data_IF_785127167265
#
_entry.id   IF_785127167265
#
_cell.length_a   1.000
_cell.length_b   1.000
_cell.length_c   1.000
_cell.angle_alpha   90.00
_cell.angle_beta   90.00
_cell.angle_gamma   90.00
#
_symmetry.space_group_name_H-M   'P 1'
#
loop_
_entity.id
_entity.type
_entity.pdbx_description
1 polymer ?
#
# COMPACT_ATOMS: atom_id res chain seq x y z
N UNK A 1 16.62 -19.68 10.97
CA UNK A 1 15.49 -18.57 11.10
C UNK A 1 14.53 -19.18 9.95
N UNK A 2 13.34 -19.29 10.34
CA UNK A 2 12.65 -19.71 9.34
C UNK A 2 12.03 -19.04 8.59
N UNK A 3 12.30 -19.13 6.85
CA UNK A 3 11.61 -18.81 6.04
C UNK A 3 9.99 -18.81 6.01
N UNK A 4 9.25 -18.13 6.47
CA UNK A 4 7.86 -18.31 6.29
C UNK A 4 7.43 -18.55 5.13
N UNK A 5 6.63 -19.23 4.71
CA UNK A 5 5.75 -19.59 3.44
C UNK A 5 5.04 -18.74 3.65
N UNK A 6 4.38 -17.53 2.37
CA UNK A 6 3.14 -17.03 1.93
C UNK A 6 2.33 -17.88 2.75
N UNK A 7 1.60 -18.92 2.45
CA UNK A 7 0.23 -19.31 2.88
C UNK A 7 0.30 -19.92 4.12
N UNK A 8 1.26 -19.76 5.26
CA UNK A 8 1.82 -19.47 6.63
C UNK A 8 1.30 -18.40 6.96
N UNK A 9 1.52 -17.58 6.40
CA UNK A 9 1.06 -15.87 6.89
C UNK A 9 -0.76 -15.96 6.69
N UNK A 10 -0.93 -16.12 5.56
CA UNK A 10 -2.06 -16.09 4.76
C UNK A 10 -3.23 -16.74 6.30
N UNK A 11 -2.52 -17.69 6.43
CA UNK A 11 -3.25 -18.92 7.32
C UNK A 11 -3.70 -18.31 8.81
N UNK A 12 -2.45 -17.52 9.07
CA UNK A 12 -2.13 -16.91 10.38
C UNK A 12 -3.47 -15.92 10.62
N UNK A 13 -3.37 -15.24 9.82
CA UNK A 13 -4.21 -13.84 9.29
C UNK A 13 -5.74 -14.80 9.52
N UNK A 14 -5.90 -15.77 8.49
CA UNK A 14 -7.27 -15.95 8.65
C UNK A 14 -7.77 -17.21 9.54
N UNK A 15 -7.04 -17.14 10.57
CA UNK A 15 -7.66 -18.10 11.85
C UNK A 15 -7.94 -16.67 12.59
N UNK A 16 -7.15 -15.53 12.75
CA UNK A 16 -7.84 -14.31 13.11
C UNK A 16 -9.16 -13.57 12.84
N UNK A 17 -9.77 -13.89 11.95
CA UNK A 17 -10.52 -12.98 11.30
C UNK A 17 -11.81 -12.72 12.08
N UNK A 18 -12.19 -13.62 13.47
CA UNK A 18 -13.21 -12.87 14.38
C UNK A 18 -12.96 -12.08 15.18
N UNK A 19 -11.77 -11.46 15.33
CA UNK A 19 -11.14 -10.50 15.65
C UNK A 19 -11.78 -8.96 15.62
N UNK A 20 -12.38 -7.95 16.51
CA UNK A 20 -13.12 -6.82 16.55
C UNK A 20 -12.11 -5.81 15.46
N UNK A 21 -10.73 -6.00 15.58
CA UNK A 21 -9.69 -5.15 14.98
C UNK A 21 -9.43 -5.81 13.86
N UNK A 22 -9.35 -6.47 13.46
CA UNK A 22 -8.87 -7.40 12.14
C UNK A 22 -9.97 -7.74 11.03
N UNK A 23 -9.49 -6.54 9.96
CA UNK A 23 -10.20 -6.51 8.52
C UNK A 23 -9.59 -7.30 7.29
N UNK A 24 -10.46 -8.20 6.92
CA UNK A 24 -9.32 -9.00 5.83
C UNK A 24 -10.13 -8.18 4.50
N UNK A 25 -9.67 -7.69 3.69
CA UNK A 25 -9.78 -7.36 2.82
C UNK A 25 -9.25 -7.68 0.94
N UNK A 26 -9.83 -8.24 0.41
CA UNK A 26 -9.00 -8.77 -0.85
C UNK A 26 -8.93 -7.91 -2.06
N UNK A 27 -7.73 -8.29 -2.57
CA UNK A 27 -6.94 -7.08 -3.69
C UNK A 27 -8.04 -7.21 -4.94
N UNK A 28 -8.75 -8.10 -5.06
CA UNK A 28 -9.59 -8.13 -6.18
C UNK A 28 -10.82 -7.33 -5.90
N UNK A 29 -11.08 -7.05 -4.92
CA UNK A 29 -12.49 -6.29 -4.78
C UNK A 29 -12.26 -4.85 -4.76
N UNK A 30 -11.20 -4.44 -4.08
CA UNK A 30 -10.50 -3.01 -4.15
C UNK A 30 -10.67 -2.52 -6.15
N UNK A 31 -9.65 -3.77 -6.55
CA UNK A 31 -9.60 -3.71 -8.14
C UNK A 31 -10.74 -3.50 -8.88
N UNK A 32 -12.39 -4.21 -8.44
CA UNK A 32 -13.21 -4.26 -9.14
C UNK A 32 -14.54 -2.92 -8.61
N UNK A 33 -14.47 -2.83 -7.40
CA UNK A 33 -15.23 -2.02 -6.74
C UNK A 33 -14.19 -0.86 -5.60
N UNK A 34 -13.72 0.34 -5.97
CA UNK A 34 -12.77 0.92 -4.92
C UNK A 34 -13.22 1.62 -4.01
N UNK A 35 -14.70 2.16 -4.16
CA UNK A 35 -15.10 3.18 -3.28
C UNK A 35 -16.36 2.12 -2.31
N UNK A 36 -16.36 1.29 -2.92
CA UNK A 36 -17.50 0.56 -1.97
C UNK A 36 -16.28 -0.15 -0.57
N UNK A 37 -15.14 -0.85 -1.21
CA UNK A 37 -14.54 -1.29 -0.16
C UNK A 37 -13.83 -0.39 1.00
N UNK A 38 -13.81 0.82 0.09
CA UNK A 38 -12.98 2.46 1.26
C UNK A 38 -14.35 2.69 2.24
N UNK A 39 -15.70 2.76 1.56
CA UNK A 39 -16.47 2.64 2.17
C UNK A 39 -16.46 1.83 3.51
N UNK A 40 -16.25 0.32 3.28
CA UNK A 40 -16.33 -0.60 4.26
C UNK A 40 -15.23 -0.24 5.31
N UNK A 41 -13.87 0.23 4.90
CA UNK A 41 -13.00 0.43 5.77
C UNK A 41 -13.19 1.39 6.72
N UNK A 42 -13.94 2.63 5.97
CA UNK A 42 -14.88 3.57 7.10
C UNK A 42 -15.37 3.39 8.14
N UNK A 43 -16.47 2.42 7.73
CA UNK A 43 -17.35 2.20 8.35
C UNK A 43 -16.79 0.95 9.71
N UNK A 44 -15.23 0.23 9.45
CA UNK A 44 -15.16 -0.64 10.32
C UNK A 44 -13.88 0.26 10.92
N UNK A 45 -13.60 0.96 11.27
CA UNK A 45 -12.76 2.51 11.77
C UNK A 45 -13.44 3.17 12.64
N UNK A 46 -14.75 3.36 12.08
CA UNK A 46 -15.89 4.48 12.90
C UNK A 46 -15.67 5.65 12.39
N UNK A 47 -15.03 5.71 11.04
CA UNK A 47 -14.51 7.06 10.64
C UNK A 47 -15.90 7.49 9.62
N UNK A 48 -16.61 9.08 10.18
CA UNK A 48 -18.19 9.53 9.11
C UNK A 48 -17.29 10.18 8.32
N UNK A 49 -17.22 10.01 7.27
CA UNK A 49 -17.11 10.62 5.66
C UNK A 49 -17.98 11.69 5.85
N UNK A 50 -17.76 12.91 5.07
CA UNK A 50 -18.79 13.70 4.26
C UNK A 50 -18.79 13.17 2.72
N UNK A 51 -20.17 13.23 2.57
CA UNK A 51 -20.25 12.76 1.09
C UNK A 51 -19.82 13.09 0.24
N UNK A 52 -19.38 14.48 0.10
CA UNK A 52 -18.57 15.50 -0.67
C UNK A 52 -16.86 14.83 -0.58
N UNK A 53 -16.70 14.23 0.19
CA UNK A 53 -15.04 14.14 -0.07
C UNK A 53 -14.93 12.78 -0.88
N UNK A 54 -15.95 11.93 -0.62
CA UNK A 54 -15.60 10.41 -1.36
C UNK A 54 -14.60 10.60 -2.48
N UNK A 55 -15.30 11.50 -3.73
CA UNK A 55 -14.70 11.64 -5.04
C UNK A 55 -13.33 11.47 -5.00
N UNK A 56 -12.76 12.87 -4.02
CA UNK A 56 -11.28 13.11 -3.79
C UNK A 56 -10.65 12.06 -3.05
N UNK A 57 -11.22 11.37 -2.37
CA UNK A 57 -10.57 10.18 -1.73
C UNK A 57 -10.73 9.12 -2.69
N UNK A 58 -11.03 8.57 -3.22
CA UNK A 58 -11.15 7.68 -4.60
C UNK A 58 -9.80 8.18 -5.23
N UNK A 59 -9.90 9.21 -5.89
CA UNK A 59 -9.04 9.91 -6.41
C UNK A 59 -7.63 9.74 -5.91
N UNK A 60 -7.46 9.98 -5.08
CA UNK A 60 -6.35 9.84 -3.97
C UNK A 60 -5.80 8.67 -4.03
N UNK A 61 -6.34 8.12 -3.56
CA UNK A 61 -6.16 6.05 -3.29
C UNK A 61 -6.07 5.14 -4.63
N UNK A 62 -6.19 5.79 -5.87
CA UNK A 62 -5.78 5.50 -7.34
C UNK A 62 -4.47 5.10 -7.51
N UNK A 63 -3.89 4.20 -8.04
CA UNK A 63 -2.68 3.79 -8.01
C UNK A 63 -1.73 5.15 -9.28
N UNK A 64 -2.75 5.56 -9.96
CA UNK A 64 -1.84 6.68 -10.89
C UNK A 64 -2.01 7.68 -9.81
N UNK A 65 -2.26 8.14 -9.03
CA UNK A 65 -2.37 9.29 -8.06
C UNK A 65 -0.78 9.37 -7.38
N UNK A 66 -1.26 7.97 -6.39
CA UNK A 66 -0.14 7.56 -5.56
C UNK A 66 1.15 7.52 -6.05
N UNK A 67 1.52 7.34 -7.83
CA UNK A 67 2.88 7.22 -8.11
C UNK A 67 2.71 8.95 -8.64
N UNK A 68 2.47 9.03 -8.78
CA UNK A 68 2.22 10.89 -9.10
C UNK A 68 2.07 11.69 -7.55
N UNK A 69 2.18 11.40 -6.51
CA UNK A 69 1.95 11.81 -5.22
C UNK A 69 3.22 11.40 -3.94
N UNK A 70 3.54 9.87 -3.92
CA UNK A 70 4.55 9.85 -3.13
C UNK A 70 5.81 10.04 -3.03
N UNK A 71 6.15 9.86 -1.85
CA UNK A 71 7.31 10.64 -0.87
C UNK A 71 8.32 10.86 -2.38
N UNK A 72 9.31 11.76 -2.29
CA UNK A 72 10.55 11.91 -2.96
C UNK A 72 11.37 10.85 -2.95
N UNK A 73 11.42 10.25 -2.03
CA UNK A 73 12.08 8.58 -1.69
C UNK A 73 11.72 7.64 -2.58
N UNK A 74 10.28 7.79 -2.33
CA UNK A 74 9.34 6.66 -3.07
C UNK A 74 9.75 6.80 -4.68
N UNK A 75 9.07 8.05 -5.21
CA UNK A 75 9.84 8.55 -6.24
C UNK A 75 10.95 8.12 -7.15
N UNK A 76 11.94 8.78 -6.54
CA UNK A 76 13.53 8.25 -6.72
C UNK A 76 13.76 6.73 -6.96
N UNK A 77 13.51 6.18 -6.14
CA UNK A 77 13.28 4.58 -5.80
C UNK A 77 12.46 4.02 -7.17
N UNK A 78 11.57 4.05 -7.50
CA UNK A 78 11.02 3.50 -8.45
C UNK A 78 11.41 4.00 -9.86
N UNK A 79 12.05 5.21 -10.24
CA UNK A 79 12.71 5.42 -11.04
C UNK A 79 14.45 4.89 -11.20
N UNK A 80 14.73 4.56 -10.01
CA UNK A 80 16.07 3.55 -9.88
C UNK A 80 15.68 2.46 -10.27
N UNK A 81 14.65 2.04 -9.79
CA UNK A 81 14.24 -0.10 -10.00
C UNK A 81 13.46 0.22 -11.86
N UNK A 82 13.26 0.95 -12.68
CA UNK A 82 13.76 0.52 -13.74
C UNK A 82 14.51 0.89 -14.60
N UNK A 83 15.64 1.22 -13.79
CA UNK A 83 17.31 1.25 -14.48
C UNK A 83 17.55 -0.36 -14.61
N UNK A 84 18.47 -0.41 -15.99
CA UNK A 84 19.19 -1.77 -16.19
C UNK A 84 19.71 -2.37 -14.92
N UNK A 85 19.95 -3.86 -14.70
CA UNK A 85 20.15 -4.37 -13.43
C UNK A 85 22.00 -3.70 -13.27
N UNK A 86 22.02 -2.97 -11.93
CA UNK A 86 23.02 -2.42 -11.39
C UNK A 86 24.18 -4.36 -11.45
N UNK A 87 25.54 -4.35 -11.90
CA UNK A 87 26.20 -4.88 -11.57
C UNK A 87 26.47 -5.21 -10.22
N UNK A 88 26.83 -5.92 -9.73
CA UNK A 88 26.90 -6.03 -7.79
C UNK A 88 27.83 -5.77 -7.25
N UNK A 89 28.37 -4.36 -7.28
CA UNK A 89 29.15 -3.52 -6.83
C UNK A 89 28.34 -2.91 -5.31
N UNK A 90 28.87 -3.59 -4.42
CA UNK A 90 29.10 -3.79 -2.78
C UNK A 90 28.71 -1.94 -2.03
N UNK A 91 28.91 -1.25 -3.34
CA UNK A 91 28.55 -0.04 -2.73
C UNK A 91 27.27 0.41 -3.08
N UNK A 92 26.90 0.75 -1.96
CA UNK A 92 25.40 1.37 -1.31
C UNK A 92 25.38 2.62 -2.53
N UNK A 93 24.71 3.37 -2.71
CA UNK A 93 24.08 4.68 -2.95
C UNK A 93 24.57 5.36 -1.77
N UNK A 94 26.04 6.94 -1.84
CA UNK A 94 25.71 7.48 -1.00
C UNK A 94 24.36 8.81 -1.17
N UNK A 95 23.67 8.76 -0.94
CA UNK A 95 22.88 9.68 -0.95
C UNK A 95 23.61 11.02 -0.74
N UNK A 96 23.95 11.28 -1.67
CA UNK A 96 24.67 12.78 -1.07
C UNK A 96 23.58 13.94 -0.77
N UNK A 97 23.76 14.21 0.40
CA UNK A 97 22.90 15.15 1.94
C UNK A 97 22.01 16.12 0.56
N UNK A 98 20.75 15.22 0.44
CA UNK A 98 19.44 16.62 0.58
C UNK A 98 19.14 16.01 2.09
N UNK A 99 18.62 16.86 2.87
CA UNK A 99 18.19 17.09 3.98
C UNK A 99 16.70 17.47 3.56
N UNK A 100 16.13 16.03 4.93
CA UNK A 100 14.74 16.39 5.10
C UNK A 100 15.04 17.32 6.01
#
# INVERSE_FOLDING_TARGET
>A
MMSQSFFDIERTYWAGRGRSNLLLVHYNDLKADLRGEMGRIADFLDIEVAYDLWPELVDAATFETMKRTGRPCCRAWSSASKAEPRPSSTRGPTIAGSRC
#
